data_IF_962408476614
#
_entry.id   IF_962408476614
#
_cell.length_a   1.000
_cell.length_b   1.000
_cell.length_c   1.000
_cell.angle_alpha   90.00
_cell.angle_beta   90.00
_cell.angle_gamma   90.00
#
_symmetry.space_group_name_H-M   'P 1'
#
loop_
_entity.id
_entity.type
_entity.pdbx_description
1 polymer ?
#
# COMPACT_ATOMS: atom_id res chain seq x y z
N UNK A 1 23.32 0.00 0.37
CA UNK A 1 22.97 -0.13 -1.21
C UNK A 1 22.04 -1.01 -1.70
N UNK A 2 20.05 -0.39 -1.84
CA UNK A 2 19.25 -1.17 -1.99
C UNK A 2 19.31 -1.97 -3.24
N UNK A 3 19.44 -3.55 -3.40
CA UNK A 3 19.46 -4.15 -4.39
C UNK A 3 18.26 -4.91 -4.80
N UNK A 4 17.75 -4.68 -5.65
CA UNK A 4 16.43 -5.41 -6.00
C UNK A 4 16.77 -6.47 -6.82
N UNK A 5 15.61 -7.48 -6.49
CA UNK A 5 15.92 -8.62 -6.99
C UNK A 5 14.65 -9.45 -7.50
N UNK A 6 14.60 -10.34 -8.47
CA UNK A 6 13.00 -11.21 -9.09
C UNK A 6 13.21 -12.46 -8.20
N UNK A 7 11.74 -12.43 -7.79
CA UNK A 7 11.77 -13.95 -7.04
C UNK A 7 10.58 -14.74 -7.40
N UNK A 8 10.65 -15.87 -7.74
CA UNK A 8 8.96 -16.70 -8.44
C UNK A 8 8.75 -17.18 -6.55
N UNK A 9 7.69 -16.87 -6.55
CA UNK A 9 6.91 -17.57 -4.87
C UNK A 9 5.56 -17.59 -4.67
N UNK A 10 5.09 -18.40 -4.01
CA UNK A 10 3.63 -18.64 -4.31
C UNK A 10 3.60 -18.22 -2.71
N UNK A 11 2.29 -17.06 -3.01
CA UNK A 11 1.63 -16.28 -2.03
C UNK A 11 0.74 -17.60 -1.30
N UNK A 12 1.35 -17.24 0.13
CA UNK A 12 0.45 -18.57 1.24
C UNK A 12 -0.63 -17.92 1.89
N UNK A 13 -0.16 -16.51 2.37
CA UNK A 13 -1.03 -15.85 3.12
C UNK A 13 -1.03 -14.41 3.23
N UNK A 14 -1.84 -14.07 3.34
CA UNK A 14 -2.43 -12.37 3.33
C UNK A 14 -2.71 -12.33 4.89
N UNK A 15 -1.80 -11.31 5.48
CA UNK A 15 -1.78 -10.42 7.23
C UNK A 15 -3.22 -9.15 7.26
N UNK A 16 -4.29 -10.14 7.57
CA UNK A 16 -5.52 -9.01 7.76
C UNK A 16 -4.57 -7.90 8.81
N UNK A 17 -4.15 -6.77 8.35
CA UNK A 17 -4.16 -5.91 9.31
C UNK A 17 -5.10 -4.93 9.34
N UNK A 18 -5.81 -4.73 10.26
CA UNK A 18 -6.79 -3.38 10.97
C UNK A 18 -6.44 -2.07 9.94
N UNK A 19 -5.36 -2.29 8.93
CA UNK A 19 -5.22 -0.93 8.18
C UNK A 19 -4.73 -1.70 6.50
N UNK A 20 -5.10 -2.19 6.24
CA UNK A 20 -4.96 -3.12 4.65
C UNK A 20 -5.04 -1.69 3.57
N UNK A 21 -5.36 -0.71 3.84
CA UNK A 21 -5.27 0.00 2.82
C UNK A 21 -5.34 1.67 3.46
N UNK A 22 -4.99 2.68 2.37
CA UNK A 22 -4.82 4.07 3.42
C UNK A 22 -5.52 4.78 2.20
N UNK A 23 -5.87 6.44 2.56
CA UNK A 23 -6.43 6.89 1.50
C UNK A 23 -5.42 8.01 1.31
N UNK A 24 -4.85 7.68 -0.08
CA UNK A 24 -3.59 8.06 -0.96
C UNK A 24 -3.67 9.36 -1.77
N UNK A 25 -3.09 9.97 -2.23
CA UNK A 25 -3.04 11.84 -3.04
C UNK A 25 -3.25 11.27 -4.22
N UNK A 26 -4.47 11.65 -5.51
CA UNK A 26 -4.30 11.34 -6.74
C UNK A 26 -3.09 11.85 -7.54
N UNK A 27 -1.73 12.48 -6.62
CA UNK A 27 -0.79 13.00 -7.78
C UNK A 27 0.62 12.39 -7.46
N UNK A 28 1.08 11.97 -6.30
CA UNK A 28 2.42 11.73 -5.37
C UNK A 28 1.73 9.98 -4.47
N UNK A 29 0.44 9.74 -4.89
CA UNK A 29 0.49 8.68 -3.84
C UNK A 29 0.68 8.12 -2.76
N UNK A 30 1.04 9.24 -2.01
CA UNK A 30 1.31 9.14 -0.60
C UNK A 30 0.22 9.24 0.26
N UNK A 31 0.30 8.88 1.40
CA UNK A 31 -1.04 9.08 2.51
C UNK A 31 -1.38 10.65 2.64
N UNK A 32 -2.71 10.62 2.41
CA UNK A 32 -3.47 12.00 3.14
C UNK A 32 -3.96 11.45 4.59
N UNK A 33 -3.83 12.83 5.24
CA UNK A 33 -4.71 13.27 6.30
C UNK A 33 -6.02 13.69 6.45
N UNK A 34 -6.52 14.02 7.20
CA UNK A 34 -8.14 14.64 7.25
C UNK A 34 -7.74 15.98 8.36
N UNK A 35 -7.94 16.92 7.74
CA UNK A 35 -7.89 18.38 8.00
C UNK A 35 -8.85 18.98 8.03
N UNK A 36 -9.43 19.66 8.82
CA UNK A 36 -10.93 20.56 8.94
C UNK A 36 -11.84 20.36 7.70
N UNK A 37 -12.03 18.49 7.86
CA UNK A 37 -13.21 17.38 7.37
C UNK A 37 -12.25 17.99 5.75
N UNK A 38 -11.44 18.00 5.30
CA UNK A 38 -11.16 18.06 4.00
C UNK A 38 -9.61 16.63 4.07
N UNK A 39 -9.39 15.77 2.85
CA UNK A 39 -8.01 15.35 2.90
C UNK A 39 -7.01 15.94 2.05
N UNK A 40 -5.94 15.99 3.29
CA UNK A 40 -4.56 16.38 2.55
C UNK A 40 -3.76 16.10 2.62
N UNK A 41 -2.84 16.01 1.34
CA UNK A 41 -1.41 15.74 1.39
C UNK A 41 -0.61 16.48 1.55
N UNK A 42 0.25 16.36 2.29
CA UNK A 42 1.35 16.99 2.89
C UNK A 42 2.54 17.23 1.90
N UNK A 43 3.08 16.25 1.51
CA UNK A 43 4.00 16.43 0.39
C UNK A 43 3.66 16.96 -0.51
N UNK A 44 1.93 16.99 -1.57
CA UNK A 44 1.98 18.38 -2.26
C UNK A 44 1.02 19.25 -2.00
N UNK A 45 1.05 19.48 -0.79
CA UNK A 45 -0.07 20.28 -0.62
C UNK A 45 -1.13 20.53 -0.44
N UNK A 46 -1.67 19.55 -1.83
CA UNK A 46 -2.85 19.59 -2.29
C UNK A 46 -4.07 18.64 -1.27
N UNK A 47 -5.28 19.51 -1.12
CA UNK A 47 -6.42 18.70 -1.60
C UNK A 47 -7.04 17.95 -1.99
N UNK A 48 -7.47 16.85 -1.78
CA UNK A 48 -8.08 15.62 -2.52
C UNK A 48 -9.73 15.68 -2.19
N UNK A 49 -10.60 15.61 -3.18
CA UNK A 49 -12.17 15.35 -2.97
C UNK A 49 -12.25 14.10 -3.29
N UNK A 50 -11.07 13.52 -3.98
CA UNK A 50 -11.94 11.86 -4.38
C UNK A 50 -11.03 10.73 -4.06
N UNK A 51 -12.01 9.64 -2.83
CA UNK A 51 -11.36 9.19 -2.32
C UNK A 51 -10.26 7.86 -3.61
N UNK A 52 -9.16 7.73 -2.84
CA UNK A 52 -8.08 7.03 -4.15
C UNK A 52 -7.37 5.91 -2.63
N UNK A 53 -7.87 4.93 -2.91
CA UNK A 53 -7.47 3.51 -1.96
C UNK A 53 -5.85 3.64 -2.32
N UNK A 54 -5.27 2.90 -1.60
CA UNK A 54 -4.15 1.89 -1.48
C UNK A 54 -3.58 0.83 -0.95
N UNK A 55 -3.43 0.21 -1.33
CA UNK A 55 -2.79 -1.49 -0.42
C UNK A 55 -1.76 -0.92 0.35
N UNK A 56 -1.68 -1.73 1.72
CA UNK A 56 -0.85 -1.65 2.38
C UNK A 56 -0.92 -3.22 3.45
N UNK A 57 -0.76 -3.71 2.26
CA UNK A 57 -1.01 -5.52 2.62
C UNK A 57 0.33 -6.06 3.25
N UNK A 58 0.83 -6.67 4.35
CA UNK A 58 1.57 -8.22 4.40
C UNK A 58 1.32 -9.03 4.07
N UNK A 59 1.96 -9.56 2.88
CA UNK A 59 1.73 -10.91 2.60
C UNK A 59 2.92 -11.76 2.57
N UNK A 60 2.62 -13.62 3.07
CA UNK A 60 3.78 -14.11 3.37
C UNK A 60 3.97 -15.00 2.00
N UNK A 61 5.03 -15.08 1.08
CA UNK A 61 5.33 -16.23 0.43
C UNK A 61 6.08 -17.21 0.89
N UNK A 62 5.97 -18.42 0.40
CA UNK A 62 6.78 -19.44 0.78
C UNK A 62 7.09 -20.35 -0.73
N UNK A 63 8.46 -20.70 -0.69
CA UNK A 63 9.14 -22.13 -1.18
C UNK A 63 9.40 -22.86 -0.35
N UNK A 64 10.29 -23.72 -1.21
CA UNK A 64 10.63 -25.32 -0.74
C UNK A 64 12.06 -25.22 0.49
N UNK A 65 12.05 -23.52 0.18
CA UNK A 65 13.43 -23.14 1.32
C UNK A 65 12.86 -22.48 2.76
N UNK A 66 11.42 -22.05 2.79
CA UNK A 66 11.17 -21.36 3.60
C UNK A 66 10.18 -20.26 3.11
N UNK A 67 9.16 -19.52 4.20
CA UNK A 67 8.83 -18.62 4.02
C UNK A 67 9.28 -17.09 4.44
N UNK A 68 8.56 -15.81 3.75
CA UNK A 68 9.01 -14.57 4.11
C UNK A 68 7.63 -13.86 3.63
N UNK A 69 7.90 -12.47 4.83
CA UNK A 69 6.82 -11.47 4.95
C UNK A 69 7.02 -10.60 4.18
N UNK A 70 6.62 -10.08 3.47
CA UNK A 70 6.39 -8.66 2.40
C UNK A 70 5.39 -7.12 2.26
N UNK A 71 5.68 -6.60 2.37
CA UNK A 71 5.05 -5.31 2.46
C UNK A 71 4.86 -5.11 1.10
N UNK A 72 3.17 -5.83 0.33
CA UNK A 72 2.89 -4.63 -0.49
C UNK A 72 2.66 -3.58 -0.44
N UNK A 73 2.87 -2.38 -0.57
CA UNK A 73 2.34 -0.75 -0.22
C UNK A 73 2.06 0.02 -1.76
N UNK A 74 1.20 0.63 -1.50
CA UNK A 74 1.29 1.43 -2.97
C UNK A 74 0.34 1.45 -4.18
N UNK A 75 -0.32 0.03 -4.12
CA UNK A 75 -1.05 -0.36 -5.31
C UNK A 75 -2.16 0.13 -4.80
N UNK A 76 -2.50 1.13 -6.08
CA UNK A 76 -4.41 1.24 -6.68
C UNK A 76 -5.15 0.18 -6.28
N UNK A 77 -6.06 0.77 -5.31
CA UNK A 77 -7.29 -0.28 -5.66
C UNK A 77 -8.04 0.14 -6.52
N UNK A 78 -8.43 -0.47 -6.85
CA UNK A 78 -9.37 -0.86 -8.49
C UNK A 78 -10.21 -1.72 -8.03
N UNK A 79 -11.67 -0.70 -7.79
CA UNK A 79 -13.12 -1.91 -7.46
C UNK A 79 -13.14 -2.19 -9.00
N UNK A 80 -12.65 -3.89 -9.14
CA UNK A 80 -13.91 -4.56 -10.71
C UNK A 80 -15.53 -4.44 -10.64
#
# INVERSE_FOLDING_TARGET
MDSVYWVERRIIDVKNTKQYCFLSCRICGKQTEEVDGMKRCFQCGEYTFKDIFRYNVEVIVADDSGSSTYLCCGIKLVRS
#
